data_IF_529977511494
#
_entry.id   IF_529977511494
#
_cell.length_a   1.000
_cell.length_b   1.000
_cell.length_c   1.000
_cell.angle_alpha   90.00
_cell.angle_beta   90.00
_cell.angle_gamma   90.00
#
_symmetry.space_group_name_H-M   'P 1'
#
loop_
_entity.id
_entity.type
_entity.pdbx_description
1 polymer ?
#
# COMPACT_ATOMS: atom_id res chain seq x y z
N UNK A 1 -32.74 54.57 11.13
CA UNK A 1 -31.77 53.85 10.35
C UNK A 1 -31.45 52.69 11.08
N UNK A 2 -32.19 51.71 11.88
CA UNK A 2 -31.89 51.14 13.17
C UNK A 2 -31.12 49.56 12.19
N UNK A 3 -29.78 49.74 12.72
CA UNK A 3 -29.09 48.79 12.75
C UNK A 3 -29.51 47.34 12.81
N UNK A 4 -29.93 46.52 12.86
CA UNK A 4 -30.33 45.35 13.75
C UNK A 4 -29.39 45.09 14.19
N UNK A 5 -29.05 44.64 15.12
CA UNK A 5 -27.86 43.31 15.63
C UNK A 5 -28.27 42.00 15.15
N UNK A 6 -27.89 41.32 14.26
CA UNK A 6 -28.58 40.49 14.09
C UNK A 6 -27.57 39.19 14.55
N UNK A 7 -27.91 38.92 15.17
CA UNK A 7 -27.96 37.10 15.34
C UNK A 7 -26.75 36.03 15.14
N UNK A 8 -25.38 36.93 15.54
CA UNK A 8 -24.06 36.32 15.39
C UNK A 8 -23.54 35.57 16.09
N UNK A 9 -24.00 35.69 17.14
CA UNK A 9 -23.88 34.48 18.52
C UNK A 9 -24.62 33.47 17.88
N UNK A 10 -25.84 33.48 17.47
CA UNK A 10 -27.04 32.03 17.29
C UNK A 10 -26.52 31.67 15.97
N UNK A 11 -26.06 32.37 15.11
CA UNK A 11 -25.42 31.23 13.50
C UNK A 11 -23.92 30.47 14.56
N UNK A 12 -23.21 31.08 14.73
CA UNK A 12 -22.11 30.37 15.85
C UNK A 12 -22.20 29.77 16.51
N UNK A 13 -23.19 29.48 17.14
CA UNK A 13 -23.84 28.41 18.36
C UNK A 13 -24.10 27.35 17.20
N UNK A 14 -24.75 27.61 16.17
CA UNK A 14 -25.55 26.29 15.36
C UNK A 14 -24.37 25.88 14.23
N UNK A 15 -23.55 26.63 14.22
CA UNK A 15 -22.38 26.23 13.10
C UNK A 15 -21.68 25.16 14.17
N UNK A 16 -21.38 25.37 15.64
CA UNK A 16 -20.45 24.72 16.42
C UNK A 16 -21.59 23.12 16.21
N UNK A 17 -22.78 23.10 16.79
CA UNK A 17 -23.38 22.18 16.95
C UNK A 17 -23.82 21.55 15.87
N UNK A 18 -23.74 22.02 14.31
CA UNK A 18 -23.40 21.03 13.10
C UNK A 18 -22.09 20.83 13.24
N UNK A 19 -21.08 21.04 13.45
CA UNK A 19 -19.94 20.75 13.23
C UNK A 19 -19.42 19.11 14.38
N UNK A 20 -20.45 19.57 15.89
CA UNK A 20 -20.15 18.58 16.90
C UNK A 20 -20.78 17.34 16.05
N UNK A 21 -22.18 17.29 15.50
CA UNK A 21 -22.85 16.57 15.15
C UNK A 21 -22.09 16.13 13.80
N UNK A 22 -21.33 16.22 12.87
CA UNK A 22 -20.80 15.50 11.91
C UNK A 22 -19.60 14.93 12.18
N UNK A 23 -18.82 15.44 13.44
CA UNK A 23 -18.08 14.39 14.21
C UNK A 23 -18.33 12.96 14.73
N UNK A 24 -19.84 13.06 14.97
CA UNK A 24 -20.85 11.88 15.70
C UNK A 24 -20.96 10.63 13.80
N UNK A 25 -20.96 11.11 13.18
CA UNK A 25 -21.54 10.40 11.71
C UNK A 25 -19.82 9.99 10.71
N UNK A 26 -18.68 10.85 11.40
CA UNK A 26 -17.58 10.10 10.57
C UNK A 26 -17.17 8.55 11.80
N UNK A 27 -17.77 7.55 11.38
CA UNK A 27 -17.31 6.56 12.05
C UNK A 27 -16.06 6.30 11.24
N UNK A 28 -14.98 6.21 12.75
CA UNK A 28 -13.77 5.73 12.19
C UNK A 28 -13.64 3.94 11.70
N UNK A 29 -12.62 4.76 10.27
CA UNK A 29 -12.57 2.97 9.56
C UNK A 29 -11.82 2.21 10.06
N UNK A 30 -12.27 1.08 10.91
CA UNK A 30 -11.81 0.20 12.19
C UNK A 30 -12.11 -1.18 11.18
N UNK A 31 -10.88 -2.01 10.72
CA UNK A 31 -10.34 -3.25 10.23
C UNK A 31 -10.34 -4.01 11.46
N UNK A 32 -11.87 -4.66 11.70
CA UNK A 32 -11.69 -5.46 12.87
C UNK A 32 -12.35 -6.79 13.10
N UNK A 33 -11.20 -7.55 11.47
CA UNK A 33 -11.16 -9.03 12.30
C UNK A 33 -9.39 -9.62 11.77
N UNK A 34 -8.67 -9.35 12.87
CA UNK A 34 -7.68 -10.17 13.64
C UNK A 34 -7.97 -11.15 13.92
N UNK A 35 -7.45 -12.10 13.04
CA UNK A 35 -7.50 -13.86 13.34
C UNK A 35 -6.13 -14.20 13.62
N UNK A 36 -6.08 -14.54 14.87
CA UNK A 36 -4.64 -14.59 15.31
C UNK A 36 -4.33 -16.49 16.13
N UNK A 37 -3.88 -17.52 15.29
CA UNK A 37 -4.06 -18.40 14.84
C UNK A 37 -3.29 -19.13 15.57
N UNK A 38 -2.16 -18.59 16.40
CA UNK A 38 -1.40 -18.93 17.64
C UNK A 38 -0.20 -17.82 18.53
N UNK A 39 -0.09 -17.66 19.22
CA UNK A 39 1.31 -16.22 19.85
C UNK A 39 1.72 -16.43 18.89
N UNK A 40 2.10 -14.70 18.16
CA UNK A 40 2.63 -14.86 17.16
C UNK A 40 4.42 -13.68 17.63
N UNK A 41 5.39 -14.88 17.53
CA UNK A 41 6.81 -14.12 17.49
C UNK A 41 6.48 -12.87 16.34
N UNK A 42 6.70 -11.11 16.64
CA UNK A 42 6.28 -10.19 16.07
C UNK A 42 7.59 -10.38 14.82
N UNK A 43 7.46 -10.45 13.79
CA UNK A 43 8.89 -10.41 13.33
C UNK A 43 9.51 -8.79 13.35
N UNK A 44 10.48 -9.26 13.13
CA UNK A 44 11.48 -7.78 12.78
C UNK A 44 11.13 -6.83 11.53
N UNK A 45 10.55 -7.59 10.58
CA UNK A 45 9.89 -6.79 9.33
C UNK A 45 8.94 -7.83 8.54
N UNK A 46 8.31 -7.40 7.50
CA UNK A 46 7.90 -8.10 6.34
C UNK A 46 8.03 -7.56 5.21
N UNK A 47 8.07 -8.48 3.95
CA UNK A 47 7.85 -8.39 2.53
C UNK A 47 6.41 -8.36 1.79
N UNK A 48 6.13 -7.07 1.38
CA UNK A 48 4.85 -7.25 0.59
C UNK A 48 5.75 -7.41 -1.10
N UNK A 49 5.30 -8.52 -1.69
CA UNK A 49 5.22 -8.67 -3.03
C UNK A 49 4.02 -8.45 -3.69
N UNK A 50 3.80 -7.06 -4.11
CA UNK A 50 2.42 -6.62 -5.34
C UNK A 50 2.58 -7.30 -7.01
N UNK A 51 1.90 -7.63 -7.56
CA UNK A 51 1.89 -8.07 -8.89
C UNK A 51 0.86 -7.51 -9.38
N UNK A 52 0.93 -6.40 -10.48
CA UNK A 52 -0.05 -5.59 -11.17
C UNK A 52 -0.87 -7.00 -12.18
N UNK A 53 -2.05 -6.73 -11.79
CA UNK A 53 -2.90 -7.68 -13.25
C UNK A 53 -3.00 -8.75 -13.01
N UNK A 54 -2.24 -9.12 -12.03
CA UNK A 54 -2.48 -11.39 -11.89
C UNK A 54 -3.53 -11.15 -11.09
N UNK A 55 -4.29 -12.25 -12.10
CA UNK A 55 -5.41 -12.98 -11.39
C UNK A 55 -4.91 -14.34 -10.85
N UNK A 56 -5.66 -14.60 -10.06
CA UNK A 56 -5.42 -15.99 -8.84
C UNK A 56 -5.45 -17.08 -10.16
N UNK A 57 -6.16 -17.22 -11.07
CA UNK A 57 -6.65 -18.28 -12.57
C UNK A 57 -4.98 -18.81 -13.15
N UNK A 58 -4.40 -17.65 -13.21
CA UNK A 58 -3.03 -17.90 -14.03
C UNK A 58 -1.70 -18.27 -13.17
N UNK A 59 -1.89 -18.14 -11.65
CA UNK A 59 -0.69 -18.36 -10.60
C UNK A 59 -1.15 -20.05 -10.06
N UNK A 60 -2.42 -20.16 -9.41
CA UNK A 60 -2.58 -20.90 -8.56
C UNK A 60 -3.40 -22.26 -9.31
N UNK A 61 -2.42 -23.42 -8.57
CA UNK A 61 -2.73 -24.53 -9.25
C UNK A 61 -4.19 -25.15 -9.23
N UNK A 62 -4.98 -25.01 -8.37
CA UNK A 62 -6.55 -25.32 -8.41
C UNK A 62 -7.61 -24.93 -8.76
N UNK A 63 -7.07 -23.70 -9.98
CA UNK A 63 -8.01 -22.98 -10.97
C UNK A 63 -7.16 -23.07 -12.40
N UNK A 64 -8.49 -23.11 -13.42
CA UNK A 64 -7.42 -23.14 -14.57
C UNK A 64 -7.85 -21.62 -15.20
N UNK A 65 -7.69 -21.03 -16.51
CA UNK A 65 -7.52 -19.89 -16.41
C UNK A 65 -8.46 -19.96 -17.93
N UNK A 66 -9.55 -19.34 -18.22
CA UNK A 66 -9.94 -19.71 -19.65
C UNK A 66 -10.14 -18.38 -20.81
N UNK A 67 -10.14 -18.11 -22.08
CA UNK A 67 -10.43 -17.12 -23.05
C UNK A 67 -11.94 -16.97 -23.17
N UNK A 68 -12.20 -16.05 -23.51
CA UNK A 68 -13.71 -15.50 -23.96
C UNK A 68 -14.61 -16.48 -24.49
N UNK A 69 -13.79 -17.30 -25.15
CA UNK A 69 -14.28 -18.47 -26.19
C UNK A 69 -14.53 -20.05 -25.34
N UNK A 70 -13.96 -19.58 -24.45
CA UNK A 70 -13.52 -20.97 -23.39
C UNK A 70 -12.82 -21.87 -23.86
N UNK A 71 -11.78 -21.65 -24.62
CA UNK A 71 -10.83 -22.03 -24.38
C UNK A 71 -9.54 -21.82 -23.64
N UNK A 72 -8.99 -23.05 -23.10
CA UNK A 72 -8.22 -22.96 -21.89
C UNK A 72 -6.59 -22.11 -21.95
N UNK A 73 -6.34 -21.56 -21.33
CA UNK A 73 -5.09 -20.47 -21.37
C UNK A 73 -3.93 -21.35 -20.39
N UNK A 74 -2.81 -21.06 -21.13
CA UNK A 74 -1.69 -21.58 -20.39
C UNK A 74 -1.47 -20.98 -19.20
N UNK A 75 -0.91 -21.25 -17.74
CA UNK A 75 -0.85 -20.52 -16.87
C UNK A 75 0.69 -20.49 -17.44
N UNK A 76 1.21 -19.44 -16.20
CA UNK A 76 2.63 -18.99 -16.06
C UNK A 76 3.60 -19.74 -15.19
N UNK A 77 4.52 -19.93 -16.43
CA UNK A 77 5.69 -20.90 -15.72
C UNK A 77 6.34 -20.29 -14.27
N UNK A 78 6.02 -20.54 -13.03
CA UNK A 78 6.35 -19.69 -12.10
C UNK A 78 6.98 -20.96 -10.62
N UNK A 79 8.27 -21.73 -11.16
CA UNK A 79 8.72 -22.49 -10.59
C UNK A 79 8.66 -22.03 -9.19
N UNK A 80 9.95 -20.88 -8.81
CA UNK A 80 9.80 -19.92 -6.85
C UNK A 80 7.96 -20.28 -6.64
N UNK A 81 7.05 -19.67 -7.06
CA UNK A 81 5.40 -19.15 -6.47
C UNK A 81 4.98 -20.61 -6.32
N UNK A 82 5.61 -22.00 -7.32
CA UNK A 82 5.00 -23.46 -7.02
C UNK A 82 5.54 -23.79 -5.20
N UNK A 83 7.04 -23.52 -5.17
CA UNK A 83 7.48 -23.77 -3.80
C UNK A 83 6.97 -22.81 -2.80
N UNK A 84 6.96 -21.30 -3.17
CA UNK A 84 5.97 -20.60 -1.75
C UNK A 84 4.58 -21.45 -1.55
N UNK A 85 3.94 -21.68 -2.42
CA UNK A 85 2.53 -22.49 -2.83
C UNK A 85 2.58 -23.69 -2.01
N UNK A 86 3.69 -24.46 -1.50
CA UNK A 86 3.15 -25.46 -1.00
C UNK A 86 3.73 -25.15 0.60
N UNK A 87 4.68 -24.67 0.92
CA UNK A 87 5.09 -24.47 2.01
C UNK A 87 4.33 -23.39 3.22
N UNK A 88 3.09 -22.76 2.61
CA UNK A 88 2.51 -22.07 2.83
C UNK A 88 1.29 -21.52 2.99
N UNK A 89 0.81 -20.23 3.54
CA UNK A 89 -0.66 -20.67 3.50
C UNK A 89 -0.95 -19.54 2.38
N UNK A 90 -2.08 -20.42 1.67
CA UNK A 90 -2.75 -20.06 0.39
C UNK A 90 -4.20 -19.92 0.45
N UNK A 91 -4.46 -18.11 0.02
CA UNK A 91 -5.90 -18.08 0.36
C UNK A 91 -6.62 -17.79 -0.77
N UNK A 92 -7.63 -18.80 -1.06
CA UNK A 92 -8.10 -19.17 -2.46
C UNK A 92 -9.33 -18.04 -2.92
N UNK A 93 -10.23 -17.20 -1.79
CA UNK A 93 -11.22 -16.32 -2.63
C UNK A 93 -10.69 -14.74 -1.72
N UNK A 94 -10.02 -14.37 -2.56
CA UNK A 94 -9.83 -13.00 -2.42
C UNK A 94 -10.37 -12.09 -3.44
N UNK A 95 -10.69 -11.08 -3.31
CA UNK A 95 -11.01 -10.44 -4.29
C UNK A 95 -10.49 -8.70 -3.93
N UNK A 96 -10.09 -8.28 -5.11
CA UNK A 96 -10.07 -7.10 -5.36
C UNK A 96 -11.00 -5.89 -5.36
N UNK A 97 -11.54 -5.05 -4.40
CA UNK A 97 -12.80 -4.42 -4.54
C UNK A 97 -12.81 -3.67 -5.82
N UNK A 98 -11.75 -2.84 -6.29
CA UNK A 98 -11.23 -2.35 -7.52
C UNK A 98 -10.32 -2.91 -8.44
N UNK A 99 -10.92 -2.93 -9.81
CA UNK A 99 -10.08 -3.61 -10.20
C UNK A 99 -9.04 -2.78 -11.38
N UNK A 100 -9.30 -1.70 -11.23
CA UNK A 100 -7.51 -0.70 -11.98
C UNK A 100 -6.93 -0.36 -11.28
N UNK A 101 -5.34 -0.24 -11.32
CA UNK A 101 -4.23 -0.28 -10.82
C UNK A 101 -4.47 0.45 -9.68
N UNK A 102 -4.32 1.90 -10.12
CA UNK A 102 -4.19 3.00 -9.04
C UNK A 102 -5.20 2.92 -7.89
N UNK A 103 -6.20 2.37 -8.02
CA UNK A 103 -7.18 2.43 -6.56
C UNK A 103 -6.99 1.00 -6.24
N UNK A 104 -6.69 0.20 -6.84
CA UNK A 104 -6.23 -1.13 -6.41
C UNK A 104 -5.32 -1.96 -5.42
N UNK A 105 -3.80 -0.17 -5.52
CA UNK A 105 -2.98 0.07 -4.62
C UNK A 105 -3.39 0.52 -3.28
N UNK A 106 -4.26 1.62 -3.56
CA UNK A 106 -4.91 2.95 -2.58
C UNK A 106 -5.42 1.77 -1.84
N UNK A 107 -6.38 0.79 -2.19
CA UNK A 107 -7.31 -0.17 -1.20
C UNK A 107 -6.39 -0.98 -0.38
N UNK A 108 -5.38 -1.35 -1.22
CA UNK A 108 -4.17 -2.72 -0.57
C UNK A 108 -3.06 -1.78 0.78
N UNK A 109 -2.65 -0.49 0.71
CA UNK A 109 -1.92 -0.09 1.37
C UNK A 109 -3.05 0.73 2.44
N UNK A 110 -4.17 0.68 2.79
CA UNK A 110 -4.91 1.82 3.29
C UNK A 110 -6.31 0.54 4.17
N UNK A 111 -6.07 -0.22 3.74
CA UNK A 111 -7.64 -1.00 3.96
C UNK A 111 -8.70 -0.51 3.74
N UNK A 112 -8.83 0.40 2.99
CA UNK A 112 -10.25 1.16 2.64
C UNK A 112 -10.85 1.09 1.68
N UNK A 113 -11.82 0.30 1.31
CA UNK A 113 -12.38 -0.48 -0.22
C UNK A 113 -12.80 1.01 -1.16
N UNK A 114 -12.95 1.76 -0.23
CA UNK A 114 -13.10 3.03 -1.32
C UNK A 114 -12.11 3.81 -1.46
N UNK A 115 -11.08 3.50 -1.52
CA UNK A 115 -9.25 4.74 -1.03
C UNK A 115 -9.68 4.67 -2.47
N UNK A 116 -8.75 6.22 -2.67
CA UNK A 116 -8.67 6.58 -3.97
C UNK A 116 -7.39 7.05 -3.77
N UNK A 117 -6.43 8.01 -4.80
CA UNK A 117 -4.97 8.02 -4.85
C UNK A 117 -4.73 9.43 -3.99
N UNK A 118 -5.76 10.16 -3.45
CA UNK A 118 -5.29 11.35 -2.63
C UNK A 118 -5.80 11.10 -1.07
N UNK A 119 -6.74 9.86 -0.96
CA UNK A 119 -6.45 8.79 0.47
C UNK A 119 -5.03 8.85 1.00
N UNK A 120 -4.11 8.15 0.22
CA UNK A 120 -2.78 7.73 0.35
C UNK A 120 -2.37 8.88 0.87
N UNK A 121 -2.46 9.88 0.19
CA UNK A 121 -1.53 11.12 0.12
C UNK A 121 -1.18 12.08 1.67
N UNK A 122 -2.60 11.72 2.75
CA UNK A 122 -3.00 11.74 4.24
C UNK A 122 -1.94 11.26 5.28
N UNK A 123 -1.83 11.43 6.11
CA UNK A 123 -0.87 11.00 7.67
C UNK A 123 -2.10 10.03 8.30
N UNK A 124 -1.05 9.56 8.39
CA UNK A 124 -1.75 8.28 9.60
C UNK A 124 -2.74 7.39 8.41
N UNK A 125 -2.95 6.65 7.18
CA UNK A 125 -4.20 6.58 6.49
C UNK A 125 -3.12 5.06 5.95
N UNK A 126 -1.92 4.97 5.79
CA UNK A 126 -1.22 3.90 4.87
C UNK A 126 -0.84 2.85 6.43
N UNK A 127 -0.46 1.50 5.75
CA UNK A 127 0.45 0.93 6.61
C UNK A 127 1.83 1.20 6.27
N UNK A 128 1.87 2.34 5.84
CA UNK A 128 3.34 2.77 6.29
C UNK A 128 3.70 3.73 6.79
N UNK A 129 2.32 4.45 7.17
CA UNK A 129 2.72 5.25 8.48
C UNK A 129 1.92 4.90 9.45
N UNK A 130 1.77 4.04 9.67
CA UNK A 130 1.58 3.13 11.18
C UNK A 130 3.07 2.40 11.15
N UNK A 131 3.64 2.16 10.10
CA UNK A 131 5.02 1.14 9.72
C UNK A 131 6.03 2.38 10.70
N UNK A 132 6.44 3.33 10.41
CA UNK A 132 6.28 4.62 10.91
C UNK A 132 6.60 4.96 12.42
N UNK A 133 5.12 5.11 12.65
CA UNK A 133 5.03 5.41 14.06
C UNK A 133 5.11 4.02 15.10
N UNK A 134 6.19 2.94 13.96
CA UNK A 134 6.81 1.71 15.18
C UNK A 134 7.97 1.68 14.78
N UNK A 135 8.79 3.03 14.01
CA UNK A 135 10.09 2.86 14.33
C UNK A 135 10.38 1.75 13.14
N UNK A 136 9.67 1.11 12.00
CA UNK A 136 10.43 0.58 11.10
C UNK A 136 10.47 1.27 9.67
N UNK A 137 11.66 0.72 8.95
CA UNK A 137 11.73 1.33 7.86
C UNK A 137 11.25 0.95 6.50
N UNK A 138 10.68 1.97 5.70
CA UNK A 138 10.05 1.52 4.72
C UNK A 138 10.93 1.59 3.06
N UNK A 139 10.61 0.36 2.60
CA UNK A 139 11.48 -0.13 1.43
C UNK A 139 10.76 -0.06 0.09
N UNK A 140 10.83 0.74 -0.63
CA UNK A 140 9.63 0.36 -2.47
C UNK A 140 11.06 -0.03 -3.28
N UNK A 141 10.56 -1.35 -4.07
CA UNK A 141 11.30 -1.83 -5.29
C UNK A 141 10.08 -1.22 -6.01
N UNK A 142 10.23 -0.39 -7.05
CA UNK A 142 9.30 -0.01 -7.38
C UNK A 142 9.95 -0.14 -9.57
N UNK A 143 8.79 -0.57 -10.82
CA UNK A 143 8.25 0.26 -11.88
C UNK A 143 8.57 1.24 -12.05
N UNK A 144 8.73 1.35 -13.48
CA UNK A 144 8.78 2.89 -13.68
C UNK A 144 7.15 3.10 -14.11
N UNK A 145 7.06 4.57 -13.66
CA UNK A 145 5.52 4.85 -13.67
C UNK A 145 4.28 4.40 -12.56
N UNK A 146 5.20 3.96 -11.39
CA UNK A 146 4.56 3.86 -10.13
C UNK A 146 4.04 5.20 -9.59
N UNK A 147 2.82 5.08 -8.69
CA UNK A 147 1.87 5.88 -8.18
C UNK A 147 3.01 6.98 -7.27
N UNK A 148 3.04 7.88 -7.57
CA UNK A 148 3.81 9.00 -7.05
C UNK A 148 3.37 8.95 -5.33
N UNK A 149 2.36 9.04 -4.77
CA UNK A 149 1.83 9.37 -3.58
C UNK A 149 2.19 7.74 -2.35
N UNK A 150 2.25 6.87 -3.91
CA UNK A 150 3.27 5.46 -2.91
C UNK A 150 4.38 5.35 -2.28
N UNK A 151 5.29 6.44 -3.70
CA UNK A 151 6.62 6.75 -3.71
C UNK A 151 7.05 7.25 -2.16
N UNK A 152 5.66 8.46 -1.87
CA UNK A 152 6.49 9.52 -0.54
C UNK A 152 6.28 9.12 0.13
N UNK A 153 5.87 7.77 0.70
CA UNK A 153 5.47 7.02 1.79
C UNK A 153 6.89 6.17 2.17
N UNK A 154 7.47 5.74 1.12
CA UNK A 154 8.92 5.08 1.06
C UNK A 154 10.41 5.70 1.94
N UNK A 155 10.77 5.61 2.55
CA UNK A 155 12.13 5.81 2.67
C UNK A 155 13.22 5.98 1.98
N UNK A 156 13.09 4.90 1.53
CA UNK A 156 13.96 4.56 -0.15
C UNK A 156 13.27 3.79 -0.99
N UNK A 157 13.30 3.78 -2.18
CA UNK A 157 13.10 3.71 -3.19
C UNK A 157 13.84 3.24 -4.22
N UNK A 158 13.55 2.56 -4.61
CA UNK A 158 14.67 1.39 -5.71
C UNK A 158 13.49 1.19 -7.25
N UNK A 159 14.17 2.04 -8.37
CA UNK A 159 13.54 1.47 -9.45
C UNK A 159 14.33 1.11 -10.59
N UNK A 160 13.63 0.68 -11.71
CA UNK A 160 14.48 0.12 -12.71
C UNK A 160 14.26 1.20 -13.91
N UNK A 161 15.35 1.74 -13.62
CA UNK A 161 15.56 3.25 -15.43
C UNK A 161 15.24 2.90 -16.35
N UNK A 162 15.73 1.47 -16.55
CA UNK A 162 15.36 0.85 -18.24
C UNK A 162 14.20 0.26 -18.47
N UNK A 163 13.24 -0.08 -17.52
CA UNK A 163 11.83 -0.49 -17.22
C UNK A 163 12.51 -2.10 -18.16
N UNK A 164 13.12 -3.06 -18.12
CA UNK A 164 13.94 -4.13 -19.02
C UNK A 164 13.61 -5.23 -17.40
N UNK A 165 12.74 -5.94 -17.92
CA UNK A 165 12.44 -7.19 -16.95
C UNK A 165 13.75 -8.17 -16.35
N UNK A 166 14.63 -8.07 -17.71
CA UNK A 166 15.52 -9.03 -18.22
C UNK A 166 17.26 -8.36 -17.83
N UNK A 167 17.42 -6.61 -18.01
CA UNK A 167 18.04 -6.35 -17.67
C UNK A 167 18.24 -4.66 -16.86
N UNK A 168 17.71 -5.14 -15.95
CA UNK A 168 16.98 -4.03 -14.71
C UNK A 168 18.05 -2.96 -14.24
N UNK A 169 17.90 -1.60 -14.71
CA UNK A 169 19.16 -0.88 -14.45
C UNK A 169 18.77 0.14 -13.15
N UNK A 170 19.16 -0.23 -12.07
CA UNK A 170 18.72 0.07 -10.57
C UNK A 170 18.81 1.31 -9.98
N UNK A 171 18.12 1.92 -10.01
CA UNK A 171 18.60 3.44 -9.21
C UNK A 171 17.88 3.74 -7.53
N UNK A 172 18.43 4.41 -7.05
CA UNK A 172 18.21 4.46 -5.57
C UNK A 172 17.89 5.56 -5.11
N UNK A 173 16.20 6.25 -4.67
CA UNK A 173 16.34 7.57 -4.10
C UNK A 173 15.80 7.53 -3.03
N UNK A 174 16.01 8.47 -1.77
CA UNK A 174 15.59 8.80 -0.23
C UNK A 174 14.94 9.60 0.10
N UNK A 175 14.15 9.95 0.77
CA UNK A 175 12.94 10.60 0.97
C UNK A 175 13.49 10.90 2.57
N UNK A 176 14.58 10.13 3.21
CA UNK A 176 14.54 10.83 4.78
C UNK A 176 15.66 11.98 4.64
N UNK A 177 14.76 12.77 5.80
CA UNK A 177 15.34 14.26 6.43
C UNK A 177 17.43 14.07 6.84
N UNK A 178 17.78 14.52 6.53
CA UNK A 178 19.18 14.29 6.73
C UNK A 178 19.67 14.80 8.19
N UNK A 179 19.01 15.15 8.85
CA UNK A 179 19.00 15.53 10.63
C UNK A 179 19.39 14.21 11.39
N UNK A 180 19.08 12.85 11.46
CA UNK A 180 18.85 11.88 12.19
C UNK A 180 19.62 10.73 11.50
N UNK A 181 19.21 10.96 10.17
CA UNK A 181 19.26 9.45 9.01
C UNK A 181 20.49 8.90 9.13
N UNK A 182 21.44 9.75 9.34
CA UNK A 182 23.18 9.61 8.37
C UNK A 182 23.60 8.21 8.25
N UNK A 183 23.28 7.75 9.22
CA UNK A 183 24.41 6.68 9.65
C UNK A 183 23.30 5.43 8.61
N UNK A 184 22.07 4.88 8.99
CA UNK A 184 21.41 3.79 8.13
C UNK A 184 20.85 3.86 7.24
N UNK A 185 20.77 5.01 6.76
CA UNK A 185 20.67 5.48 5.16
C UNK A 185 21.62 5.54 4.05
N UNK A 186 22.94 5.83 4.70
CA UNK A 186 23.99 5.25 4.06
C UNK A 186 24.52 4.10 4.07
N UNK A 187 24.18 3.15 4.75
CA UNK A 187 24.81 1.90 4.88
C UNK A 187 23.80 1.28 4.28
N UNK A 188 22.63 1.49 4.33
CA UNK A 188 21.55 0.70 3.19
C UNK A 188 21.16 1.05 2.08
N UNK A 189 22.16 1.84 1.50
CA UNK A 189 21.89 2.54 0.03
C UNK A 189 23.49 1.80 -0.56
N UNK A 190 24.36 1.84 0.61
CA UNK A 190 25.69 1.28 -0.15
C UNK A 190 25.55 -0.03 0.18
N UNK A 191 24.67 -1.21 0.93
CA UNK A 191 24.54 -2.16 0.88
C UNK A 191 23.57 -2.79 0.09
N UNK A 192 22.73 -1.58 -0.33
CA UNK A 192 22.31 -2.24 -1.59
C UNK A 192 23.19 -1.91 -2.85
N UNK A 193 23.70 -0.87 -3.21
CA UNK A 193 24.63 -0.89 -4.15
C UNK A 193 26.22 -2.02 -4.72
N UNK A 194 26.28 -2.50 -3.37
CA UNK A 194 26.97 -4.15 -3.12
C UNK A 194 26.98 -4.76 -3.82
N UNK A 195 25.48 -5.40 -3.63
CA UNK A 195 24.84 -6.42 -3.81
C UNK A 195 23.93 -6.27 -5.13
N UNK A 196 24.16 -5.41 -5.89
CA UNK A 196 23.63 -5.49 -7.35
C UNK A 196 24.31 -6.01 -8.36
N UNK A 197 25.17 -7.25 -8.17
CA UNK A 197 25.71 -8.22 -8.97
C UNK A 197 25.21 -9.40 -9.19
#
# INVERSE_FOLDING_TARGET
>A
MHLTKTNICTYFSKMLVFLFLSGFVMQPATAYSVVEVNPVDTPHGAVILIVDGLGSSYAYPEFTPYALDGSVIGKVNASNMSLLFNENCRVLDVRAPQTYTEAGHSVLVTGYSKALSDSVQLSGTTIYDVAHEYDYLTFGIMQKGDFWSLCDKQDVIVHDASNSVNEPEMVIETNIAVADAKSASIDVAALMQENIL
#
